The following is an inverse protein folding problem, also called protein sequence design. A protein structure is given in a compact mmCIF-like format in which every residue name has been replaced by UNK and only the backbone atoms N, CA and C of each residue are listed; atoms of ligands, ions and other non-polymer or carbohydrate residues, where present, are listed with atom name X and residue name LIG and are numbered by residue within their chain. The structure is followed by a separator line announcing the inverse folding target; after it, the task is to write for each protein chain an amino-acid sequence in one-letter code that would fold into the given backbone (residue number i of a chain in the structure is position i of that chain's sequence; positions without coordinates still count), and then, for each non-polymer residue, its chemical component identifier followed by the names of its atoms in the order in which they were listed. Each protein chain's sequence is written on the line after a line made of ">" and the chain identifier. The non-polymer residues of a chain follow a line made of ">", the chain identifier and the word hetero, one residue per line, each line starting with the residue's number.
data_IF_082618933557
#
_entry.id   IF_082618933557
#
_cell.length_a   1.000
_cell.length_b   1.000
_cell.length_c   1.000
_cell.angle_alpha   90.00
_cell.angle_beta   90.00
_cell.angle_gamma   90.00
#
_symmetry.space_group_name_H-M   'P 1'
#
loop_
_entity.id
_entity.type
_entity.pdbx_description
1 polymer ?
#
# COMPACT_ATOMS: atom_id res chain seq x y z
N UNK A 1 -2.44 56.91 22.77
CA UNK A 1 -2.67 55.78 22.49
C UNK A 1 -3.96 55.80 21.17
N UNK A 2 -4.72 56.86 20.98
CA UNK A 2 -5.92 56.60 20.21
C UNK A 2 -4.85 56.75 18.42
N UNK A 3 -3.86 57.06 18.07
CA UNK A 3 -3.17 57.43 17.00
C UNK A 3 -2.68 56.14 16.74
N UNK A 4 -1.79 54.73 17.78
CA UNK A 4 -1.73 54.02 17.67
C UNK A 4 -2.79 53.15 16.66
N UNK A 5 -4.02 52.71 17.79
CA UNK A 5 -5.11 52.28 17.03
C UNK A 5 -5.43 52.87 15.57
N UNK A 6 -4.82 54.29 15.22
CA UNK A 6 -5.36 54.29 13.74
C UNK A 6 -4.91 53.76 12.97
N UNK A 7 -3.36 53.47 13.19
CA UNK A 7 -2.28 53.20 12.78
C UNK A 7 -2.15 51.22 11.84
N UNK A 8 -2.88 50.63 13.67
CA UNK A 8 -3.12 49.32 12.80
C UNK A 8 -4.31 49.18 11.97
N UNK A 9 -5.33 49.91 12.08
CA UNK A 9 -6.26 49.74 11.13
C UNK A 9 -6.15 50.07 9.86
N UNK A 10 -5.28 50.77 9.36
CA UNK A 10 -4.61 50.91 8.66
C UNK A 10 -3.60 50.12 7.61
N UNK A 11 -3.22 48.93 8.36
CA UNK A 11 -1.90 48.28 8.08
C UNK A 11 -2.72 47.39 6.68
N UNK A 12 -2.03 47.65 5.88
CA UNK A 12 -2.64 46.58 5.04
C UNK A 12 -1.47 44.88 4.84
N UNK A 13 -0.60 45.27 5.77
CA UNK A 13 0.73 44.18 5.67
C UNK A 13 -0.33 42.56 6.33
N UNK A 14 -1.23 43.02 7.78
CA UNK A 14 -2.15 41.99 7.79
C UNK A 14 -3.22 41.01 7.45
N UNK A 15 -3.28 41.83 6.31
CA UNK A 15 -4.75 41.48 4.88
C UNK A 15 -4.14 40.22 4.65
N UNK A 16 -2.70 39.83 3.57
CA UNK A 16 -2.37 38.86 3.00
C UNK A 16 -2.16 37.62 3.78
N UNK A 17 -1.29 38.03 5.01
CA UNK A 17 -0.91 36.89 6.29
C UNK A 17 -2.77 35.99 6.85
N UNK A 18 -3.71 37.05 6.40
CA UNK A 18 -4.93 36.22 6.90
C UNK A 18 -5.50 35.56 5.58
N UNK A 19 -5.15 36.23 4.38
CA UNK A 19 -6.03 35.42 2.87
C UNK A 19 -5.12 33.99 2.95
N UNK A 20 -3.99 33.98 3.19
CA UNK A 20 -3.19 33.03 3.15
C UNK A 20 -3.23 31.85 3.96
N UNK A 21 -4.00 32.26 5.26
CA UNK A 21 -4.03 31.16 6.62
C UNK A 21 -5.66 30.74 6.05
N UNK A 22 -6.76 31.34 5.42
CA UNK A 22 -7.66 30.80 4.87
C UNK A 22 -6.93 29.67 3.88
N UNK A 23 -6.48 30.04 2.84
CA UNK A 23 -6.11 29.16 1.45
C UNK A 23 -5.23 27.92 2.23
N UNK A 24 -3.96 28.30 3.23
CA UNK A 24 -3.49 27.11 3.46
C UNK A 24 -4.14 26.05 3.73
N UNK A 25 -4.74 25.64 4.48
CA UNK A 25 -6.00 24.81 5.21
C UNK A 25 -6.54 23.11 3.77
N UNK A 26 -7.07 24.41 2.89
CA UNK A 26 -7.49 23.65 2.15
C UNK A 26 -6.44 23.32 0.72
N UNK A 27 -5.11 23.92 0.76
CA UNK A 27 -4.65 23.40 -0.08
C UNK A 27 -3.37 22.30 0.62
N UNK A 28 -3.48 22.33 1.97
CA UNK A 28 -2.51 21.53 2.48
C UNK A 28 -3.96 20.03 2.90
N UNK A 29 -4.69 20.03 2.98
CA UNK A 29 -5.71 18.78 2.97
C UNK A 29 -5.21 18.33 1.11
N UNK A 30 -5.65 19.10 0.06
CA UNK A 30 -5.40 18.73 -0.97
C UNK A 30 -3.82 17.55 -1.32
N UNK A 31 -2.88 18.39 -0.63
CA UNK A 31 -1.53 18.02 -1.24
C UNK A 31 -1.70 16.36 -0.24
N UNK A 32 -1.87 16.46 1.29
CA UNK A 32 -2.04 15.47 1.74
C UNK A 32 -2.73 14.20 1.16
N UNK A 33 -3.98 14.65 1.10
CA UNK A 33 -5.08 13.89 0.08
C UNK A 33 -4.29 12.92 -1.09
N UNK A 34 -3.77 13.74 -1.85
CA UNK A 34 -3.18 12.93 -3.25
C UNK A 34 -1.52 12.03 -2.86
N UNK A 35 -1.15 12.83 -1.64
CA UNK A 35 -0.14 11.96 -1.07
C UNK A 35 0.08 10.82 -0.68
N UNK A 36 -1.18 11.12 0.24
CA UNK A 36 -1.75 9.54 0.87
C UNK A 36 -2.27 8.85 0.20
N UNK A 37 -3.25 9.03 -0.93
CA UNK A 37 -3.79 8.38 -1.94
C UNK A 37 -3.09 7.81 -3.04
N UNK A 38 -2.34 8.74 -3.21
CA UNK A 38 -0.74 8.03 -4.04
C UNK A 38 -0.21 6.68 -3.70
N UNK A 39 0.39 6.98 -2.48
CA UNK A 39 0.96 6.16 -1.67
C UNK A 39 -0.24 4.86 -1.30
N UNK A 40 -1.31 5.24 -0.96
CA UNK A 40 -2.02 3.50 -0.99
C UNK A 40 -2.39 2.87 -2.51
N UNK A 41 -2.46 3.64 -3.11
CA UNK A 41 -2.31 2.79 -4.86
C UNK A 41 -1.57 1.85 -5.16
N UNK A 42 0.08 2.65 -4.44
CA UNK A 42 1.09 2.27 -4.86
C UNK A 42 1.24 0.78 -4.08
N UNK A 43 0.59 0.99 -2.89
CA UNK A 43 1.60 -0.61 -2.24
C UNK A 43 0.07 -1.24 -2.77
N UNK A 44 -1.04 -0.98 -2.79
CA UNK A 44 -2.06 -2.02 -3.48
C UNK A 44 -1.56 -3.22 -4.86
N UNK A 45 -0.90 -1.93 -5.68
CA UNK A 45 0.04 -2.64 -6.98
C UNK A 45 1.28 -3.19 -6.60
N UNK A 46 1.90 -2.68 -5.85
CA UNK A 46 3.12 -3.66 -5.39
C UNK A 46 2.84 -4.79 -4.21
N UNK A 47 1.90 -5.00 -3.90
CA UNK A 47 1.46 -6.11 -3.20
C UNK A 47 0.67 -7.14 -4.44
N UNK A 48 -0.57 -6.60 -5.44
CA UNK A 48 -0.55 -7.56 -5.94
C UNK A 48 0.78 -7.56 -7.75
N UNK A 49 1.46 -7.45 -7.68
CA UNK A 49 2.68 -7.77 -8.43
C UNK A 49 3.54 -8.70 -7.51
N UNK A 50 3.36 -8.78 -6.26
CA UNK A 50 4.36 -9.85 -5.42
C UNK A 50 3.32 -11.04 -4.99
N UNK A 51 1.78 -10.94 -4.98
CA UNK A 51 1.66 -12.33 -5.32
C UNK A 51 1.36 -13.04 -6.24
N UNK A 52 1.72 -12.14 -7.41
CA UNK A 52 1.56 -12.74 -8.59
C UNK A 52 2.97 -13.69 -9.03
N UNK A 53 4.17 -12.68 -9.16
CA UNK A 53 5.56 -13.04 -9.01
C UNK A 53 5.54 -14.52 -7.95
N UNK A 54 5.39 -14.56 -6.94
CA UNK A 54 5.58 -15.62 -5.92
C UNK A 54 4.59 -16.70 -6.21
N UNK A 55 3.27 -16.37 -6.92
CA UNK A 55 2.60 -17.54 -7.32
C UNK A 55 3.23 -18.11 -8.63
N UNK A 56 3.75 -17.56 -9.11
CA UNK A 56 4.77 -18.03 -10.69
C UNK A 56 5.98 -18.37 -10.29
N UNK A 57 6.52 -18.08 -8.82
CA UNK A 57 7.95 -18.94 -8.17
C UNK A 57 7.62 -20.14 -8.35
N UNK A 58 6.30 -20.64 -7.23
CA UNK A 58 5.45 -21.81 -6.61
C UNK A 58 5.05 -22.47 -7.85
N UNK A 59 4.35 -21.99 -8.75
CA UNK A 59 3.74 -22.87 -9.82
C UNK A 59 5.02 -23.52 -11.07
N UNK A 60 6.18 -22.83 -10.67
CA UNK A 60 7.17 -23.41 -11.46
C UNK A 60 8.13 -23.35 -10.66
N UNK A 61 8.11 -24.46 -10.61
CA UNK A 61 9.11 -24.33 -9.05
C UNK A 61 10.37 -24.06 -9.50
N UNK A 62 10.95 -22.77 -9.40
CA UNK A 62 12.39 -21.94 -9.22
C UNK A 62 12.89 -22.41 -8.25
N UNK A 63 14.33 -21.97 -8.29
CA UNK A 63 15.20 -22.55 -7.15
C UNK A 63 15.34 -21.19 -5.76
N UNK A 64 14.32 -20.14 -6.49
CA UNK A 64 14.15 -19.30 -5.04
C UNK A 64 12.63 -19.61 -4.27
N UNK A 65 11.81 -20.62 -4.38
CA UNK A 65 10.56 -21.01 -4.29
C UNK A 65 10.97 -22.77 -3.85
N UNK A 66 11.69 -23.50 -4.06
CA UNK A 66 11.47 -24.84 -4.53
C UNK A 66 13.29 -25.12 -3.96
N UNK A 67 12.97 -26.52 -3.25
CA UNK A 67 14.44 -27.26 -2.43
C UNK A 67 14.80 -28.21 -3.07
N UNK A 68 15.40 -28.96 -4.20
CA UNK A 68 16.03 -29.72 -4.85
C UNK A 68 14.60 -30.06 -5.94
N UNK A 69 13.79 -28.76 -6.46
CA UNK A 69 12.75 -28.75 -7.17
C UNK A 69 11.41 -29.48 -7.05
N UNK A 70 11.66 -29.39 -5.56
CA UNK A 70 10.19 -29.43 -4.64
C UNK A 70 9.76 -28.05 -4.35
N UNK A 71 8.92 -28.06 -3.85
CA UNK A 71 8.19 -26.64 -3.44
C UNK A 71 8.69 -26.81 -2.21
N UNK A 72 8.62 -25.17 -1.41
CA UNK A 72 9.12 -25.17 -0.21
C UNK A 72 8.47 -24.53 0.41
N UNK A 73 7.81 -24.14 1.43
CA UNK A 73 6.62 -23.07 2.43
C UNK A 73 7.91 -21.90 2.71
N UNK A 74 8.64 -22.20 3.22
CA UNK A 74 9.59 -20.63 3.49
C UNK A 74 10.81 -20.27 2.74
N UNK A 75 10.77 -20.91 1.49
CA UNK A 75 11.87 -20.27 0.59
C UNK A 75 10.60 -19.36 -0.33
N UNK A 76 9.28 -19.95 -0.17
CA UNK A 76 8.73 -19.10 -0.82
C UNK A 76 7.94 -17.69 0.00
N UNK A 77 7.65 -18.12 1.23
CA UNK A 77 7.96 -16.69 2.02
C UNK A 77 8.83 -15.86 2.22
N UNK A 78 10.24 -16.54 2.19
CA UNK A 78 10.98 -15.52 1.91
C UNK A 78 11.29 -14.68 0.69
N UNK A 79 11.07 -15.43 -0.53
CA UNK A 79 10.72 -14.60 -1.64
C UNK A 79 9.81 -13.31 -2.30
N UNK A 80 8.42 -13.80 -1.43
CA UNK A 80 7.39 -12.98 -1.22
C UNK A 80 8.25 -11.04 -0.36
N UNK A 81 8.50 -11.84 0.79
CA UNK A 81 9.44 -10.75 1.63
C UNK A 81 10.28 -9.88 0.71
N UNK A 82 10.94 -11.30 0.01
CA UNK A 82 12.34 -9.71 -0.57
C UNK A 82 11.75 -9.51 -1.73
N UNK A 83 10.97 -9.53 -2.56
CA UNK A 83 9.94 -9.37 -3.81
C UNK A 83 9.29 -7.82 -3.04
N UNK A 84 8.49 -8.20 -1.83
CA UNK A 84 7.62 -6.94 -1.40
C UNK A 84 8.71 -5.93 -1.18
N UNK A 85 9.89 -6.23 -0.40
CA UNK A 85 10.70 -4.86 0.28
C UNK A 85 11.34 -4.49 -0.92
N UNK A 86 11.87 -4.93 -2.26
CA UNK A 86 12.17 -4.58 -3.65
C UNK A 86 11.17 -2.83 -3.78
N UNK A 87 10.06 -3.42 -3.36
CA UNK A 87 8.74 -2.24 -3.65
C UNK A 87 8.34 -1.07 -2.58
N UNK A 88 9.80 -1.28 -1.42
CA UNK A 88 9.60 -0.59 -0.20
C UNK A 88 8.57 -1.06 0.42
N UNK A 89 7.42 -1.92 0.60
CA UNK A 89 7.38 -2.70 1.52
C UNK A 89 7.18 -3.85 2.16
N UNK A 90 6.94 -3.75 3.79
CA UNK A 90 7.37 -4.62 4.68
C UNK A 90 5.86 -5.98 5.23
N UNK A 91 6.09 -6.83 4.63
CA UNK A 91 5.26 -7.97 4.60
C UNK A 91 5.32 -8.26 5.88
N UNK A 92 4.27 -9.09 6.98
CA UNK A 92 4.71 -9.47 7.88
C UNK A 92 3.95 -10.79 7.01
N UNK A 93 5.22 -12.38 7.57
CA UNK A 93 4.96 -13.32 7.36
C UNK A 93 3.60 -13.96 7.94
N UNK A 94 2.99 -14.09 8.81
CA UNK A 94 1.87 -14.35 9.18
C UNK A 94 0.42 -13.80 8.61
N UNK A 95 0.56 -13.41 8.07
CA UNK A 95 -0.45 -12.55 7.12
C UNK A 95 -0.37 -13.04 5.88
N UNK A 96 0.35 -13.98 5.10
CA UNK A 96 0.78 -14.42 3.96
C UNK A 96 0.27 -15.89 3.91
N UNK A 97 -0.51 -16.27 2.76
CA UNK A 97 -1.02 -17.77 2.98
C UNK A 97 -0.79 -18.14 1.46
N UNK A 98 -0.04 -19.26 1.48
CA UNK A 98 0.66 -19.62 0.17
C UNK A 98 -0.06 -21.20 0.53
N UNK A 99 -0.68 -21.84 -1.15
CA UNK A 99 -0.85 -22.41 -1.05
C UNK A 99 -0.46 -23.05 -2.37
N UNK A 100 0.31 -24.47 -2.83
CA UNK A 100 0.91 -25.02 -3.95
C UNK A 100 -0.33 -25.89 -4.62
N UNK A 101 -1.48 -26.49 -4.15
CA UNK A 101 -2.02 -27.48 -4.54
C UNK A 101 -4.27 -26.91 -4.51
N UNK A 102 -3.79 -25.36 -4.56
CA UNK A 102 -5.15 -24.69 -4.41
C UNK A 102 -6.18 -24.87 -5.37
N UNK A 103 -7.11 -24.53 -5.26
CA UNK A 103 -8.42 -24.18 -5.82
C UNK A 103 -8.60 -23.13 -6.23
N UNK A 104 -8.31 -22.41 -7.54
CA UNK A 104 -8.44 -21.25 -8.29
C UNK A 104 -9.74 -20.92 -9.18
N UNK A 105 -10.63 -20.31 -8.59
CA UNK A 105 -12.10 -20.26 -9.09
C UNK A 105 -12.49 -21.98 -9.87
N UNK A 106 -12.27 -22.67 -9.06
CA UNK A 106 -13.67 -24.31 -9.44
C UNK A 106 -12.05 -24.97 -10.26
N UNK A 107 -11.03 -24.56 -10.86
CA UNK A 107 -9.63 -25.45 -11.19
C UNK A 107 -8.82 -25.93 -10.34
N UNK A 108 -8.99 -27.24 -10.30
CA UNK A 108 -7.58 -27.91 -8.79
C UNK A 108 -5.84 -27.49 -10.00
N UNK A 109 -4.74 -27.77 -8.94
CA UNK A 109 -3.74 -27.70 -9.55
C UNK A 109 -2.96 -26.50 -9.77
N UNK A 110 -3.30 -25.34 -9.11
CA UNK A 110 -2.88 -23.90 -8.84
C UNK A 110 -2.36 -23.68 -7.89
N UNK A 111 -1.31 -22.91 -8.04
CA UNK A 111 -0.62 -22.31 -6.82
C UNK A 111 -1.50 -20.97 -6.66
N UNK A 112 -1.64 -20.67 -5.42
CA UNK A 112 -2.76 -19.59 -4.72
C UNK A 112 -1.85 -18.85 -3.95
N UNK A 113 -1.95 -17.54 -3.93
CA UNK A 113 -0.87 -16.74 -2.66
C UNK A 113 -2.00 -15.76 -2.73
N UNK A 114 -2.27 -15.11 -1.46
CA UNK A 114 -3.49 -13.89 -0.86
C UNK A 114 -2.28 -13.57 0.55
N UNK A 115 -1.78 -12.46 0.41
CA UNK A 115 -1.01 -11.22 1.09
C UNK A 115 -1.97 -10.40 1.63
N UNK A 116 -2.52 -10.52 3.04
CA UNK A 116 -3.28 -9.14 3.68
C UNK A 116 -2.52 -7.97 4.10
N UNK A 117 -2.75 -7.24 4.03
CA UNK A 117 -1.57 -5.84 4.41
C UNK A 117 -2.34 -4.82 5.39
N UNK A 118 -1.96 -4.28 6.13
CA UNK A 118 -1.97 -3.06 6.75
C UNK A 118 -1.90 -1.68 6.88
N UNK A 119 -2.09 -1.28 5.72
CA UNK A 119 -1.83 0.52 5.21
C UNK A 119 -1.97 0.89 6.54
N UNK A 120 -0.37 1.65 7.35
CA UNK A 120 -0.22 2.72 7.97
C UNK A 120 -0.28 3.75 7.22
N UNK A 121 -1.30 4.60 7.56
CA UNK A 121 -1.49 6.37 6.95
C UNK A 121 -1.58 7.57 8.65
N UNK A 122 -1.33 8.42 8.16
CA UNK A 122 -0.97 9.53 9.34
C UNK A 122 -3.29 9.72 9.34
N UNK A 123 -3.90 9.80 8.43
CA UNK A 123 -4.54 9.74 8.29
C UNK A 123 -6.04 9.42 7.92
N UNK A 124 -5.81 8.35 9.04
CA UNK A 124 -7.32 6.82 8.33
C UNK A 124 -8.63 7.01 8.55
N UNK A 125 -9.27 8.00 8.50
CA UNK A 125 -10.12 8.77 8.20
C UNK A 125 -10.54 9.02 7.43
N UNK A 126 -9.71 9.73 7.03
CA UNK A 126 -9.72 10.22 5.52
C UNK A 126 -9.86 9.41 4.20
N UNK A 127 -8.84 8.60 4.25
CA UNK A 127 -8.66 6.80 3.93
C UNK A 127 -9.85 6.16 3.66
N UNK A 128 -10.75 6.08 5.33
CA UNK A 128 -11.38 5.30 5.45
C UNK A 128 -12.94 5.65 4.50
N UNK A 129 -12.90 6.96 4.08
CA UNK A 129 -13.54 7.81 3.22
C UNK A 129 -13.55 7.57 1.41
N UNK A 130 -12.90 7.87 1.54
CA UNK A 130 -11.69 7.51 -0.10
C UNK A 130 -11.69 6.32 -0.71
N UNK A 131 -11.37 5.23 0.36
CA UNK A 131 -10.58 4.10 -0.71
C UNK A 131 -11.39 3.14 0.29
N UNK A 132 -12.20 3.04 1.37
CA UNK A 132 -13.14 2.00 1.93
C UNK A 132 -11.99 1.14 3.14
N UNK A 133 -10.96 1.89 3.19
CA UNK A 133 -10.03 1.30 4.57
C UNK A 133 -8.58 1.11 4.16
N UNK A 134 -8.13 0.57 4.94
CA UNK A 134 -7.20 0.76 5.15
C UNK A 134 -6.11 -1.06 4.74
N UNK A 135 -7.31 -1.67 4.93
CA UNK A 135 -6.95 -3.25 4.90
C UNK A 135 -6.88 -3.20 3.50
N UNK A 136 -5.56 -3.69 2.77
CA UNK A 136 -4.79 -4.13 1.08
C UNK A 136 -5.25 -5.58 1.28
N UNK A 137 -6.35 -6.26 0.19
CA UNK A 137 -5.92 -7.43 -0.18
C UNK A 137 -5.90 -7.80 -1.49
N UNK A 138 -4.40 -8.58 -1.62
CA UNK A 138 -3.96 -8.98 -2.93
C UNK A 138 -3.86 -10.81 -3.12
N UNK A 139 -4.55 -11.49 -4.39
CA UNK A 139 -4.83 -12.82 -4.67
C UNK A 139 -3.73 -12.76 -5.71
N UNK A 140 -3.42 -13.73 -6.23
CA UNK A 140 -2.92 -14.56 -7.50
C UNK A 140 -2.86 -15.87 -7.63
N UNK A 141 -3.12 -16.41 -8.96
CA UNK A 141 -3.22 -18.49 -8.87
C UNK A 141 -2.47 -17.96 -10.04
N UNK A 142 -1.76 -19.32 -10.37
CA UNK A 142 -0.66 -19.76 -11.21
C UNK A 142 -0.72 -20.92 -11.57
N UNK A 143 -0.90 -21.43 -12.41
CA UNK A 143 -0.91 -22.90 -12.52
C UNK A 143 0.14 -23.56 -12.70
N UNK A 144 0.20 -24.71 -11.72
CA UNK A 144 1.30 -25.67 -11.56
C UNK A 144 1.76 -26.40 -12.69
N UNK A 145 3.35 -26.39 -12.92
CA UNK A 145 4.25 -27.35 -13.88
C UNK A 145 4.40 -28.58 -13.42
#
# INVERSE_FOLDING_TARGET
>A
MKRVLKLFRQSKCGASAVEFALVLPVFLLMLFGIVEFGRLFWTSHALQETAIATARCMGVPQVECSLEGIYNLARATAFAESTSNGWFVTLDPTLIRLDHDADCRGLNGFSSVAIEYQFRTAVPKLIDVLAGGTELKASACYPNQ
#
